data_IF_094469763394
#
_entry.id   IF_094469763394
#
_cell.length_a   1.000
_cell.length_b   1.000
_cell.length_c   1.000
_cell.angle_alpha   90.00
_cell.angle_beta   90.00
_cell.angle_gamma   90.00
#
_symmetry.space_group_name_H-M   'P 1'
#
loop_
_entity.id
_entity.type
_entity.pdbx_description
1 polymer ?
#
# COMPACT_ATOMS: atom_id res chain seq x y z
N UNK A 1 12.57 -8.34 -11.23
CA UNK A 1 12.35 -8.89 -9.81
C UNK A 1 10.66 -8.61 -10.03
N UNK A 2 10.75 -10.03 -9.26
CA UNK A 2 9.04 -10.45 -9.63
C UNK A 2 8.48 -9.43 -8.65
N UNK A 3 7.05 -8.85 -9.07
CA UNK A 3 6.21 -7.45 -8.43
C UNK A 3 6.31 -7.99 -6.14
N UNK A 4 5.85 -9.46 -6.35
CA UNK A 4 5.71 -9.76 -5.44
C UNK A 4 6.73 -9.69 -4.50
N UNK A 5 7.95 -9.88 -4.74
CA UNK A 5 9.74 -9.50 -4.19
C UNK A 5 9.89 -8.02 -3.70
N UNK A 6 9.32 -7.27 -4.98
CA UNK A 6 9.16 -5.83 -4.56
C UNK A 6 8.37 -5.15 -3.54
N UNK A 7 7.49 -5.68 -3.82
CA UNK A 7 6.30 -5.70 -2.74
C UNK A 7 6.98 -5.54 -1.13
N UNK A 8 7.41 -6.92 -0.74
CA UNK A 8 7.81 -7.62 0.16
C UNK A 8 9.21 -6.44 0.28
N UNK A 9 9.52 -6.29 -0.74
CA UNK A 9 11.20 -5.54 0.04
C UNK A 9 10.67 -4.38 0.13
N UNK A 10 9.75 -3.40 -0.28
CA UNK A 10 8.83 -1.91 -0.05
C UNK A 10 8.89 -2.29 1.45
N UNK A 11 7.64 -3.46 1.93
CA UNK A 11 7.29 -3.59 3.34
C UNK A 11 8.38 -3.72 4.05
N UNK A 12 9.26 -4.01 3.70
CA UNK A 12 10.93 -4.98 4.56
C UNK A 12 11.23 -3.22 4.46
N UNK A 13 11.42 -2.43 3.80
CA UNK A 13 12.28 -1.37 3.83
C UNK A 13 11.44 -0.21 4.87
N UNK A 14 10.01 -0.02 4.36
CA UNK A 14 9.49 1.01 5.51
C UNK A 14 9.48 0.72 6.63
N UNK A 15 9.40 -1.14 7.00
CA UNK A 15 9.34 -1.46 9.12
C UNK A 15 10.78 -1.04 9.21
N UNK A 16 11.91 -1.04 8.54
CA UNK A 16 12.84 -0.77 9.18
C UNK A 16 13.46 0.95 9.20
N UNK A 17 13.13 1.83 8.17
CA UNK A 17 12.46 2.83 7.84
C UNK A 17 12.29 3.37 9.27
N UNK A 18 11.09 2.93 9.59
CA UNK A 18 10.26 3.29 10.32
C UNK A 18 10.56 3.71 11.62
N UNK A 19 12.18 2.52 12.12
CA UNK A 19 13.00 2.97 13.68
C UNK A 19 13.57 3.95 13.39
N UNK A 20 14.23 4.81 12.37
CA UNK A 20 14.93 5.69 12.11
C UNK A 20 14.48 7.47 11.79
N UNK A 21 13.36 7.34 11.66
CA UNK A 21 11.98 8.25 11.24
C UNK A 21 11.66 9.00 12.84
N UNK A 22 12.21 9.87 13.20
CA UNK A 22 11.71 10.57 14.65
C UNK A 22 10.08 10.59 14.78
N UNK A 23 9.81 10.47 13.87
CA UNK A 23 8.32 11.27 14.09
C UNK A 23 7.28 9.56 14.15
N UNK A 24 7.79 8.43 13.56
CA UNK A 24 7.20 7.28 13.02
C UNK A 24 7.73 6.59 14.18
N UNK A 25 9.48 6.26 14.34
CA UNK A 25 10.61 5.74 15.25
C UNK A 25 9.09 5.30 16.77
N UNK A 26 8.30 5.95 17.12
CA UNK A 26 7.57 5.83 18.06
C UNK A 26 6.12 4.78 18.29
N UNK A 27 5.85 4.65 17.06
CA UNK A 27 5.00 3.32 16.82
C UNK A 27 5.79 2.24 15.98
N UNK A 28 6.82 2.69 15.59
CA UNK A 28 7.65 1.53 14.70
C UNK A 28 7.88 -0.33 15.26
N UNK A 29 7.64 -0.45 16.38
CA UNK A 29 7.45 -1.44 17.12
C UNK A 29 5.77 -1.88 17.38
N UNK A 30 5.36 -0.63 17.22
CA UNK A 30 3.62 -1.32 17.49
C UNK A 30 3.37 -2.17 16.57
N UNK A 31 2.12 -2.90 17.02
CA UNK A 31 1.90 -4.13 16.58
C UNK A 31 0.59 -3.85 15.78
N UNK A 32 0.11 -2.52 15.54
CA UNK A 32 -0.87 -2.08 14.92
C UNK A 32 0.02 -1.08 13.24
N UNK A 33 1.09 -0.77 13.68
CA UNK A 33 1.89 -0.14 12.81
C UNK A 33 2.18 -1.67 11.39
N UNK A 34 2.79 -2.77 12.54
CA UNK A 34 3.07 -4.06 11.98
C UNK A 34 2.15 -4.73 11.45
N UNK A 35 0.76 -5.03 11.72
CA UNK A 35 -0.36 -5.03 10.82
C UNK A 35 -0.70 -4.08 9.99
N UNK A 36 -0.67 -3.22 10.07
CA UNK A 36 -0.81 -2.23 8.50
C UNK A 36 -0.04 -1.92 7.92
N UNK A 37 1.22 -2.29 7.42
CA UNK A 37 2.15 -2.33 6.75
C UNK A 37 1.92 -4.31 6.10
N UNK A 38 1.83 -5.31 6.68
CA UNK A 38 1.83 -6.41 6.51
C UNK A 38 0.45 -6.24 5.56
N UNK A 39 -1.08 -5.40 6.06
CA UNK A 39 -2.14 -5.47 5.61
C UNK A 39 -1.78 -5.11 4.04
N UNK A 40 -1.35 -3.97 3.68
CA UNK A 40 -0.97 -3.30 2.57
C UNK A 40 -0.22 -4.11 1.42
N UNK A 41 1.11 -4.90 2.24
CA UNK A 41 1.67 -6.03 1.44
C UNK A 41 0.46 -6.52 0.68
N UNK A 42 -0.37 -7.50 1.26
CA UNK A 42 -1.52 -8.35 1.29
C UNK A 42 -2.41 -7.60 0.22
N UNK A 43 -2.94 -6.70 0.25
CA UNK A 43 -3.56 -5.72 -0.39
C UNK A 43 -2.82 -4.92 -1.90
N UNK A 44 -1.87 -5.08 -1.96
CA UNK A 44 -0.95 -4.92 -2.86
C UNK A 44 -1.15 -5.96 -4.09
N UNK A 45 -0.35 -7.22 -3.78
CA UNK A 45 -0.67 -8.30 -4.05
C UNK A 45 -1.86 -8.90 -4.49
N UNK A 46 -2.72 -8.57 -3.95
CA UNK A 46 -4.39 -9.63 -4.55
C UNK A 46 -5.08 -8.20 -5.36
N UNK A 47 -4.23 -7.10 -5.38
CA UNK A 47 -4.75 -6.14 -6.27
C UNK A 47 -3.92 -6.41 -7.69
N UNK A 48 -2.95 -6.55 -7.30
CA UNK A 48 -1.98 -6.90 -8.71
C UNK A 48 -2.16 -7.83 -9.53
N UNK A 49 -2.33 -9.37 -8.67
CA UNK A 49 -3.29 -10.32 -9.24
C UNK A 49 -4.44 -10.28 -9.82
N UNK A 50 -5.17 -9.34 -9.56
CA UNK A 50 -6.78 -8.80 -10.44
C UNK A 50 -5.98 -7.65 -11.62
N UNK A 51 -5.24 -7.22 -11.76
CA UNK A 51 -4.54 -6.71 -12.80
C UNK A 51 -3.87 -7.56 -13.38
N UNK A 52 -3.39 -8.15 -13.33
CA UNK A 52 -2.67 -9.60 -14.16
C UNK A 52 -3.77 -10.30 -15.10
N UNK A 53 -4.89 -10.46 -14.52
CA UNK A 53 -6.01 -11.40 -15.24
C UNK A 53 -6.53 -10.29 -15.91
N UNK A 54 -6.45 -9.37 -16.08
CA UNK A 54 -6.99 -8.43 -17.40
C UNK A 54 -6.36 -7.73 -17.91
N UNK A 55 -4.65 -7.55 -17.87
CA UNK A 55 -3.62 -7.16 -18.59
C UNK A 55 -4.25 -7.45 -20.09
N UNK A 56 -4.46 -8.78 -20.42
CA UNK A 56 -4.92 -8.71 -21.99
C UNK A 56 -6.62 -8.64 -22.13
N UNK A 57 -6.99 -7.94 -21.34
CA UNK A 57 -8.48 -7.95 -21.88
C UNK A 57 -8.42 -6.60 -22.41
N UNK A 58 -9.47 -5.80 -22.66
CA UNK A 58 -9.93 -4.69 -23.43
C UNK A 58 -9.10 -3.72 -22.84
N UNK A 59 -8.88 -2.60 -23.32
CA UNK A 59 -8.47 -1.23 -22.53
C UNK A 59 -9.22 -0.55 -21.69
N UNK A 60 -10.67 -0.95 -21.86
CA UNK A 60 -11.67 -0.23 -21.11
C UNK A 60 -11.71 -1.58 -19.62
N UNK A 61 -11.00 -2.50 -19.88
CA UNK A 61 -11.24 -3.56 -18.82
C UNK A 61 -10.27 -3.42 -17.84
N UNK A 62 -9.26 -3.10 -18.60
CA UNK A 62 -7.67 -2.99 -18.04
C UNK A 62 -7.48 -1.72 -17.04
N UNK A 63 -8.44 -0.11 -17.80
CA UNK A 63 -8.41 0.97 -16.85
C UNK A 63 -8.92 0.78 -16.06
N UNK A 64 -10.45 0.27 -16.01
CA UNK A 64 -11.17 0.46 -15.18
C UNK A 64 -11.03 -0.88 -13.63
N UNK A 65 -10.00 -2.00 -13.78
CA UNK A 65 -9.27 -2.23 -12.86
C UNK A 65 -8.43 -2.05 -11.99
N UNK A 66 -7.30 -0.59 -12.97
CA UNK A 66 -6.51 0.17 -12.24
C UNK A 66 -6.89 1.17 -11.57
N UNK A 67 -8.50 2.03 -11.90
CA UNK A 67 -9.22 2.64 -11.14
C UNK A 67 -9.65 1.74 -9.79
N UNK A 68 -10.09 0.75 -10.50
CA UNK A 68 -10.61 0.51 -8.93
C UNK A 68 -9.79 -0.40 -8.06
N UNK A 69 -8.36 -0.51 -8.81
CA UNK A 69 -7.48 -0.37 -7.23
C UNK A 69 -6.75 0.60 -6.71
N UNK A 70 -7.07 1.32 -7.54
CA UNK A 70 -6.80 2.97 -6.68
C UNK A 70 -7.75 3.52 -5.38
N UNK A 71 -8.93 3.53 -5.91
CA UNK A 71 -9.92 3.57 -5.30
C UNK A 71 -9.99 2.27 -4.05
N UNK A 72 -9.80 1.27 -4.41
CA UNK A 72 -9.88 0.91 -3.10
C UNK A 72 -8.72 0.93 -1.85
N UNK A 73 -7.63 1.39 -2.53
CA UNK A 73 -6.50 1.99 -1.79
C UNK A 73 -6.78 3.28 -0.82
N UNK A 74 -7.65 4.17 -1.69
CA UNK A 74 -7.57 5.35 -1.35
C UNK A 74 -9.19 5.39 -0.07
N UNK A 75 -10.01 4.23 -0.08
CA UNK A 75 -11.04 4.54 0.51
C UNK A 75 -10.45 3.71 1.45
N UNK A 76 -9.58 2.49 1.91
CA UNK A 76 -9.13 1.45 2.79
C UNK A 76 -8.07 2.56 3.73
N UNK A 77 -7.30 3.86 3.26
CA UNK A 77 -6.93 4.10 3.85
C UNK A 77 -7.24 5.25 4.95
N UNK A 78 -8.00 6.14 4.43
CA UNK A 78 -8.83 6.65 5.45
C UNK A 78 -9.55 6.29 6.97
N UNK A 79 -10.09 5.24 6.38
CA UNK A 79 -10.61 3.89 6.92
C UNK A 79 -9.77 3.44 8.41
N UNK A 80 -8.15 2.76 7.76
CA UNK A 80 -7.92 2.39 8.69
C UNK A 80 -7.31 3.41 9.78
N UNK A 81 -7.18 4.65 9.46
CA UNK A 81 -6.83 5.76 10.40
C UNK A 81 -8.33 6.25 11.36
N UNK A 82 -9.29 6.22 10.72
CA UNK A 82 -10.61 6.21 11.11
C UNK A 82 -10.74 5.43 12.72
N UNK A 83 -10.58 3.97 11.91
CA UNK A 83 -10.72 2.96 13.26
C UNK A 83 -9.55 3.41 14.48
N UNK A 84 -8.25 4.06 13.90
CA UNK A 84 -7.37 4.13 14.82
C UNK A 84 -7.75 5.21 16.01
N UNK A 85 -8.49 6.25 14.76
CA UNK A 85 -8.56 7.10 15.91
C UNK A 85 -10.13 7.27 16.65
N UNK A 86 -11.03 6.02 16.43
CA UNK A 86 -12.41 5.67 17.24
C UNK A 86 -11.96 5.00 18.38
N UNK A 87 -10.85 4.12 17.78
CA UNK A 87 -10.25 3.41 19.11
C UNK A 87 -9.75 4.03 19.98
N UNK A 88 -9.48 5.55 19.97
CA UNK A 88 -8.27 6.50 20.86
C UNK A 88 -6.79 5.80 21.35
N UNK A 89 -6.29 5.31 20.48
CA UNK A 89 -4.98 4.82 20.08
C UNK A 89 -4.29 5.76 20.80
N UNK A 90 -2.93 5.44 21.41
CA UNK A 90 -1.87 6.82 21.03
C UNK A 90 -1.04 7.34 19.66
N UNK A 91 -0.95 8.29 20.23
CA UNK A 91 0.15 8.64 18.66
C UNK A 91 -0.86 8.80 17.49
N UNK A 92 -1.78 9.00 17.04
CA UNK A 92 -2.73 9.03 16.27
C UNK A 92 -2.06 9.87 14.82
N UNK A 93 -1.72 10.79 14.98
CA UNK A 93 -1.11 11.66 14.20
C UNK A 93 0.24 10.87 13.67
N UNK A 94 1.39 10.65 14.43
CA UNK A 94 2.39 9.79 14.07
C UNK A 94 2.46 8.58 13.06
N UNK A 95 0.75 8.09 13.93
CA UNK A 95 0.04 6.80 12.64
C UNK A 95 -0.59 7.28 11.47
N UNK A 96 -1.12 8.36 11.95
CA UNK A 96 -2.06 8.66 10.39
C UNK A 96 -0.52 9.30 8.92
N UNK A 97 0.37 10.04 9.75
CA UNK A 97 1.29 10.20 8.39
C UNK A 97 1.95 9.02 7.87
N UNK A 98 2.46 8.08 8.69
CA UNK A 98 2.98 6.78 8.35
C UNK A 98 1.76 5.92 7.45
N UNK A 99 0.59 5.81 7.83
CA UNK A 99 -0.03 5.29 7.23
C UNK A 99 -0.14 5.70 5.64
N UNK A 100 0.00 7.30 5.37
CA UNK A 100 -0.50 8.07 4.23
C UNK A 100 0.79 7.67 3.45
N UNK A 101 2.06 7.83 3.98
CA UNK A 101 3.50 7.14 3.41
C UNK A 101 3.55 5.70 2.91
N UNK A 102 2.98 4.49 3.89
CA UNK A 102 2.75 3.85 3.09
C UNK A 102 1.35 3.39 2.03
N UNK A 103 1.30 4.29 2.13
CA UNK A 103 -0.31 4.24 0.63
C UNK A 103 0.58 5.03 -0.39
N UNK A 104 0.84 6.24 0.08
CA UNK A 104 1.76 6.92 -1.46
C UNK A 104 2.82 5.35 -2.17
N UNK A 105 3.88 5.37 -0.95
CA UNK A 105 4.89 4.02 -1.36
C UNK A 105 4.24 2.96 -2.33
N UNK A 106 3.48 2.36 -1.73
CA UNK A 106 2.33 1.00 -2.48
C UNK A 106 1.88 1.38 -3.59
N UNK A 107 1.17 2.65 -3.69
CA UNK A 107 0.53 2.93 -5.09
C UNK A 107 1.41 3.89 -6.00
N UNK A 108 2.90 4.73 -5.98
CA UNK A 108 3.69 4.53 -6.88
C UNK A 108 4.56 3.05 -7.12
N UNK A 109 4.59 2.34 -6.22
CA UNK A 109 5.47 1.01 -7.02
C UNK A 109 4.35 -0.02 -7.51
N UNK A 110 2.95 0.21 -7.47
CA UNK A 110 2.02 -0.12 -8.06
C UNK A 110 1.74 0.52 -9.44
N UNK A 111 1.40 1.81 -9.67
CA UNK A 111 1.90 2.23 -10.76
C UNK A 111 2.90 1.99 -11.86
N UNK A 112 4.28 2.52 -10.83
CA UNK A 112 5.04 2.20 -11.89
C UNK A 112 5.43 0.00 -12.96
N UNK A 113 4.67 -0.48 -11.84
CA UNK A 113 4.71 -2.02 -12.58
C UNK A 113 3.72 -1.61 -13.40
N UNK A 114 2.51 -1.10 -13.17
CA UNK A 114 1.23 -1.03 -13.90
C UNK A 114 1.61 -0.45 -15.14
N UNK A 115 2.28 0.42 -15.28
CA UNK A 115 3.20 1.56 -16.68
C UNK A 115 3.82 0.35 -17.53
N UNK A 116 4.92 -0.44 -16.88
CA UNK A 116 5.88 -1.41 -17.44
C UNK A 116 5.40 -2.13 -18.40
N UNK A 117 3.51 -2.65 -17.90
CA UNK A 117 2.82 -3.14 -18.76
C UNK A 117 2.51 -3.45 -19.76
N UNK A 118 2.33 -1.79 -19.86
CA UNK A 118 1.40 -0.81 -21.14
C UNK A 118 2.50 -0.76 -21.92
N UNK A 119 3.86 -0.36 -21.48
CA UNK A 119 4.98 -0.36 -22.61
C UNK A 119 5.15 -1.25 -23.48
N UNK A 120 5.00 -2.81 -22.90
CA UNK A 120 5.52 -4.09 -23.48
C UNK A 120 4.09 -4.70 -24.27
N UNK A 121 2.83 -4.14 -24.21
CA UNK A 121 1.87 -4.02 -25.39
C UNK A 121 2.02 -3.53 -26.33
#
# INVERSE_FOLDING_TARGET
MNFFLKSVFLSAFILVASCFIPHIKIIALDWTWISTVLFYLILNILLKKRIDKVKNATPIKFTTAIMGAATVKMLITPTIVAVYLALKQPEAWSFAIGVFSVFVLNTTLFVADAQNLVRKG
#
